data_IF_919224534742
#
_entry.id   IF_919224534742
#
_cell.length_a   1.000
_cell.length_b   1.000
_cell.length_c   1.000
_cell.angle_alpha   90.00
_cell.angle_beta   90.00
_cell.angle_gamma   90.00
#
_symmetry.space_group_name_H-M   'P 1'
#
loop_
_entity.id
_entity.type
_entity.pdbx_description
1 polymer ?
#
# COMPACT_ATOMS: atom_id res chain seq x y z
N UNK A 1 -2.43 -5.34 -18.61
CA UNK A 1 -3.56 -5.42 -18.18
C UNK A 1 -3.74 -5.99 -16.64
N UNK A 2 -4.79 -5.24 -15.81
CA UNK A 2 -4.86 -5.03 -14.57
C UNK A 2 -4.82 -5.94 -13.30
N UNK A 3 -5.15 -7.30 -14.06
CA UNK A 3 -5.17 -8.60 -13.89
C UNK A 3 -4.03 -9.15 -13.62
N UNK A 4 -2.68 -9.01 -14.76
CA UNK A 4 -1.78 -9.64 -14.68
C UNK A 4 -0.77 -8.66 -13.13
N UNK A 5 -1.54 -7.34 -13.08
CA UNK A 5 -0.51 -6.63 -11.65
C UNK A 5 -0.60 -6.96 -10.38
N UNK A 6 -1.67 -7.18 -10.49
CA UNK A 6 -2.93 -7.75 -9.16
C UNK A 6 -1.88 -9.03 -9.14
N UNK A 7 -1.91 -10.31 -9.93
CA UNK A 7 -1.10 -11.61 -9.89
C UNK A 7 0.25 -11.09 -9.30
N UNK A 8 0.78 -10.02 -9.77
CA UNK A 8 2.16 -9.52 -9.72
C UNK A 8 2.07 -9.73 -7.94
N UNK A 9 1.20 -8.48 -7.71
CA UNK A 9 1.24 -8.44 -6.40
C UNK A 9 0.94 -9.67 -5.18
N UNK A 10 0.20 -10.23 -5.17
CA UNK A 10 -0.33 -11.58 -5.05
C UNK A 10 1.16 -12.55 -4.79
N UNK A 11 2.08 -12.53 -5.76
CA UNK A 11 2.67 -13.32 -6.01
C UNK A 11 4.14 -13.00 -5.21
N UNK A 12 4.30 -11.11 -4.68
CA UNK A 12 5.20 -10.85 -4.37
C UNK A 12 5.10 -10.68 -2.27
N UNK A 13 3.70 -10.86 -2.59
CA UNK A 13 3.16 -11.27 -1.18
C UNK A 13 3.85 -12.50 -0.08
N UNK A 14 3.82 -13.14 -1.24
CA UNK A 14 5.04 -15.11 -0.44
C UNK A 14 6.20 -14.59 -0.02
N UNK A 15 6.91 -13.61 -0.69
CA UNK A 15 8.56 -13.54 -0.43
C UNK A 15 8.40 -13.85 1.38
N UNK A 16 9.55 -14.15 1.99
CA UNK A 16 9.43 -14.36 3.08
C UNK A 16 10.07 -12.56 3.53
N UNK A 17 10.31 -11.58 2.82
CA UNK A 17 11.28 -10.39 3.26
C UNK A 17 10.35 -9.36 2.98
N UNK A 18 8.79 -9.57 2.34
CA UNK A 18 8.25 -8.86 1.71
C UNK A 18 6.77 -9.01 2.65
N UNK A 19 6.45 -7.69 2.98
CA UNK A 19 4.86 -7.91 3.38
C UNK A 19 4.01 -6.39 3.09
N UNK A 20 3.13 -7.34 2.58
CA UNK A 20 1.73 -6.14 1.37
C UNK A 20 0.83 -6.22 2.31
N UNK A 21 0.32 -4.91 2.70
CA UNK A 21 -1.18 -4.81 3.46
C UNK A 21 -2.24 -3.64 2.17
N UNK A 22 -3.08 -3.91 1.89
CA UNK A 22 -4.21 -3.00 1.69
C UNK A 22 -5.06 -2.75 2.60
N UNK A 23 -5.43 -1.45 2.24
CA UNK A 23 -6.43 -0.52 2.97
C UNK A 23 -7.72 -0.85 2.17
N UNK A 24 -8.82 -1.50 2.19
CA UNK A 24 -10.11 -1.72 1.60
C UNK A 24 -10.80 -0.11 1.75
N UNK A 25 -11.34 -0.07 0.68
CA UNK A 25 -12.30 1.30 0.85
C UNK A 25 -13.26 1.33 1.33
N UNK A 26 -13.81 0.27 2.61
CA UNK A 26 -15.12 -0.26 3.37
C UNK A 26 -14.42 0.27 4.63
N UNK A 27 -13.40 0.90 4.94
CA UNK A 27 -13.02 1.46 6.23
C UNK A 27 -12.80 2.53 6.75
N UNK A 28 -13.01 3.40 7.77
CA UNK A 28 -12.94 4.59 7.92
C UNK A 28 -11.29 4.98 8.16
N UNK A 29 -10.84 5.98 6.76
CA UNK A 29 -9.59 6.00 6.84
C UNK A 29 -9.09 6.83 7.65
N UNK A 30 -8.50 6.11 8.31
CA UNK A 30 -7.47 6.96 9.74
C UNK A 30 -6.59 8.49 9.19
N UNK A 31 -6.20 8.28 7.88
CA UNK A 31 -5.91 9.67 7.41
C UNK A 31 -5.67 9.81 5.91
N UNK A 32 -5.67 11.27 5.28
CA UNK A 32 -5.96 11.45 3.88
C UNK A 32 -4.24 10.41 2.91
N UNK A 33 -4.23 9.99 2.16
CA UNK A 33 -3.46 9.22 1.65
C UNK A 33 -2.76 10.68 0.70
N UNK A 34 -2.02 11.64 1.16
CA UNK A 34 -2.76 12.54 0.40
C UNK A 34 -0.86 13.13 -0.33
N UNK A 35 0.31 12.09 0.28
CA UNK A 35 1.32 11.88 -1.01
C UNK A 35 1.77 10.58 -0.63
N UNK A 36 2.55 10.04 -1.65
CA UNK A 36 3.16 8.40 -1.09
C UNK A 36 4.62 8.87 -0.29
N UNK A 37 4.91 7.77 0.55
CA UNK A 37 6.19 8.18 1.30
C UNK A 37 6.97 6.63 1.27
N UNK A 38 7.97 6.46 1.64
CA UNK A 38 8.88 5.24 2.35
C UNK A 38 9.90 5.97 3.25
N UNK A 39 9.46 4.98 4.23
CA UNK A 39 10.52 5.00 5.81
C UNK A 39 11.32 3.86 5.63
N UNK A 40 12.60 4.61 5.90
CA UNK A 40 13.65 3.53 5.71
C UNK A 40 14.35 3.90 7.67
N UNK A 41 14.25 2.49 8.46
CA UNK A 41 14.56 2.14 9.69
C UNK A 41 14.22 3.52 10.50
N UNK A 42 13.05 4.04 10.65
CA UNK A 42 12.61 5.25 11.54
C UNK A 42 13.48 6.27 11.36
N UNK A 43 14.30 6.49 10.24
CA UNK A 43 15.60 7.02 10.19
C UNK A 43 15.93 8.80 9.07
N UNK A 44 14.99 8.17 8.11
CA UNK A 44 15.02 8.53 6.88
C UNK A 44 13.58 8.30 6.01
N UNK A 45 12.82 9.50 5.76
CA UNK A 45 11.59 9.80 4.86
C UNK A 45 11.98 10.27 4.20
N UNK A 46 11.14 9.37 3.04
CA UNK A 46 11.57 10.62 1.14
C UNK A 46 9.50 10.37 1.34
N UNK A 47 9.43 11.87 0.58
CA UNK A 47 7.87 11.91 0.07
C UNK A 47 7.80 12.64 -1.24
N UNK A 48 6.67 11.37 -1.86
CA UNK A 48 6.49 12.16 -3.49
C UNK A 48 5.51 12.64 -3.87
N UNK A 49 5.59 13.93 -4.46
CA UNK A 49 4.56 14.62 -4.77
C UNK A 49 4.75 14.46 -6.72
N UNK A 50 3.61 14.65 -6.99
CA UNK A 50 3.83 14.63 -8.30
C UNK A 50 4.99 14.73 -9.49
N UNK A 51 5.32 15.93 -9.11
CA UNK A 51 6.54 17.27 -9.74
C UNK A 51 7.69 16.88 -8.98
N UNK A 52 7.65 16.69 -7.65
CA UNK A 52 9.14 16.92 -6.38
C UNK A 52 8.65 15.87 -5.68
N UNK A 53 10.12 15.73 -4.55
CA UNK A 53 10.34 14.45 -3.45
C UNK A 53 11.04 15.77 -2.46
N UNK A 54 10.60 15.55 -1.29
CA UNK A 54 11.28 15.62 0.05
C UNK A 54 12.07 14.83 0.87
N UNK A 55 12.92 15.14 0.65
CA UNK A 55 13.99 14.02 1.93
C UNK A 55 14.53 14.33 2.85
N UNK A 56 14.07 13.94 4.09
CA UNK A 56 14.39 14.08 5.46
C UNK A 56 15.01 13.23 6.80
N UNK A 57 15.41 13.69 7.20
CA UNK A 57 16.04 12.79 8.70
C UNK A 57 15.65 13.60 10.03
N UNK A 58 14.89 14.67 9.66
CA UNK A 58 14.62 15.31 11.00
C UNK A 58 13.94 14.42 11.70
N UNK A 59 13.76 14.53 13.00
CA UNK A 59 13.40 13.39 14.41
C UNK A 59 12.08 13.85 14.28
N UNK A 60 11.41 14.66 13.90
CA UNK A 60 9.76 15.08 14.31
C UNK A 60 8.94 15.00 12.81
N UNK A 61 10.02 14.91 11.45
CA UNK A 61 9.23 14.58 10.20
C UNK A 61 9.45 12.96 10.31
N UNK A 62 10.42 12.51 10.92
CA UNK A 62 10.43 10.57 10.68
C UNK A 62 9.16 10.19 11.78
N UNK A 63 9.18 10.89 12.88
CA UNK A 63 8.24 10.14 13.48
C UNK A 63 6.49 10.63 13.39
N UNK A 64 6.47 11.77 12.43
CA UNK A 64 4.78 11.93 12.01
C UNK A 64 4.70 10.75 10.91
N UNK A 65 5.57 10.75 10.09
CA UNK A 65 5.11 9.59 8.77
C UNK A 65 5.26 8.22 9.48
N UNK A 66 6.10 7.71 10.64
CA UNK A 66 5.89 6.63 11.29
C UNK A 66 4.62 6.43 11.94
N UNK A 67 4.09 7.39 12.66
CA UNK A 67 2.72 7.19 13.15
C UNK A 67 1.63 7.12 11.88
N UNK A 68 1.98 8.16 10.88
CA UNK A 68 0.88 7.92 10.14
C UNK A 68 1.14 6.49 9.06
N UNK A 69 1.95 6.14 9.08
CA UNK A 69 2.32 4.54 8.49
C UNK A 69 1.45 3.48 9.48
N UNK A 70 1.86 3.45 10.75
CA UNK A 70 1.28 2.97 11.79
C UNK A 70 -0.04 3.07 11.82
N UNK A 71 -0.68 3.97 11.60
CA UNK A 71 -2.03 4.26 11.40
C UNK A 71 -3.03 3.88 10.00
N UNK A 72 -2.09 3.40 9.14
CA UNK A 72 -2.98 2.77 8.08
C UNK A 72 -2.44 1.55 8.36
N UNK A 73 -1.36 0.73 8.75
CA UNK A 73 -1.35 -0.27 8.98
C UNK A 73 -2.55 -1.32 10.06
N UNK A 74 -2.63 -0.57 10.67
CA UNK A 74 -4.18 -0.66 11.45
C UNK A 74 -5.50 -1.15 11.13
N UNK A 75 -5.50 -0.45 9.77
CA UNK A 75 -6.98 -0.37 9.29
C UNK A 75 -6.75 -1.44 7.60
N UNK A 76 -5.26 -2.04 7.44
CA UNK A 76 -4.74 -2.54 6.52
C UNK A 76 -5.46 -4.05 7.10
N UNK A 77 -6.08 -5.23 5.73
CA UNK A 77 -5.46 -6.44 5.74
C UNK A 77 -4.43 -6.81 5.10
N UNK A 78 -3.64 -7.83 5.32
CA UNK A 78 -2.57 -8.35 5.31
C UNK A 78 -2.69 -10.10 5.00
N UNK A 79 -1.29 -10.82 4.27
CA UNK A 79 -1.37 -11.84 4.18
C UNK A 79 -2.81 -12.70 3.78
N UNK A 80 -3.60 -13.62 4.33
CA UNK A 80 -4.05 -14.61 3.13
C UNK A 80 -5.71 -13.20 3.01
N UNK A 81 -6.03 -12.19 3.57
CA UNK A 81 -7.21 -11.74 3.48
C UNK A 81 -6.73 -10.71 2.94
N UNK A 82 -5.82 -10.05 2.56
CA UNK A 82 -5.29 -9.14 1.54
C UNK A 82 -5.17 -9.87 -0.02
N UNK A 83 -4.43 -11.61 0.44
CA UNK A 83 -4.50 -12.06 -0.89
C UNK A 83 -5.74 -12.37 -1.80
N UNK A 84 -6.64 -12.87 -0.81
CA UNK A 84 -8.41 -13.00 -0.90
C UNK A 84 -9.12 -11.66 -1.78
N UNK A 85 -8.43 -10.59 -1.16
CA UNK A 85 -9.19 -9.59 -1.70
C UNK A 85 -8.74 -8.73 -3.00
N UNK A 86 -7.63 -8.86 -2.80
CA UNK A 86 -6.69 -8.23 -4.17
C UNK A 86 -7.18 -9.76 -5.41
N UNK A 87 -7.22 -10.94 -4.65
CA UNK A 87 -7.84 -11.99 -6.08
C UNK A 87 -9.10 -11.79 -6.54
N UNK A 88 -10.03 -11.47 -5.77
CA UNK A 88 -11.75 -10.90 -5.92
C UNK A 88 -11.59 -9.63 -6.91
N UNK A 89 -10.45 -8.40 -6.74
CA UNK A 89 -10.76 -7.44 -7.62
C UNK A 89 -9.76 -7.92 -9.08
N UNK A 90 -8.95 -9.10 -9.22
CA UNK A 90 -8.24 -9.46 -10.19
C UNK A 90 -9.50 -10.33 -11.27
N UNK A 91 -10.25 -11.15 -10.67
CA UNK A 91 -11.35 -11.62 -10.84
C UNK A 91 -12.27 -10.70 -11.35
N UNK A 92 -12.86 -9.71 -10.88
CA UNK A 92 -13.71 -8.67 -11.30
C UNK A 92 -12.98 -8.13 -13.14
N UNK A 93 -11.97 -7.59 -12.90
CA UNK A 93 -10.90 -7.17 -14.19
C UNK A 93 -11.22 -8.22 -15.46
N UNK A 94 -11.18 -9.55 -14.86
CA UNK A 94 -11.20 -10.82 -16.13
C UNK A 94 -12.20 -11.06 -16.79
N UNK A 95 -13.41 -10.70 -15.73
CA UNK A 95 -14.53 -11.04 -16.05
C UNK A 95 -15.36 -9.65 -17.08
N UNK A 96 -14.72 -7.95 -16.77
CA UNK A 96 -14.95 -7.46 -17.66
C UNK A 96 -14.31 -7.43 -18.93
N UNK A 97 -12.97 -7.92 -18.83
CA UNK A 97 -12.82 -7.91 -20.60
C UNK A 97 -12.99 -9.31 -20.92
N UNK A 98 -13.78 -10.30 -20.69
CA UNK A 98 -14.93 -11.61 -21.19
C UNK A 98 -16.09 -10.90 -22.08
N UNK A 99 -16.21 -9.59 -21.28
CA UNK A 99 -17.55 -9.20 -21.66
C UNK A 99 -17.96 -7.85 -22.58
N UNK A 100 -16.71 -7.25 -22.95
CA UNK A 100 -16.83 -6.38 -23.97
C UNK A 100 -16.03 -6.94 -25.23
#
# INVERSE_FOLDING_TARGET
MMAAQLDKIIGMSRMPNVSIGVVPLSVQMVDLPSSSFVLFDKRLVIVEIPHAEITTTEFRDVELYAEKFEGFEQVAVSGEDMRSLVAGIRDDFLREQETG
#
